data_IF_000340724393
#
_entry.id   IF_000340724393
#
_cell.length_a   1.000
_cell.length_b   1.000
_cell.length_c   1.000
_cell.angle_alpha   90.00
_cell.angle_beta   90.00
_cell.angle_gamma   90.00
#
_symmetry.space_group_name_H-M   'P 1'
#
loop_
_entity.id
_entity.type
_entity.pdbx_description
1 polymer ?
#
# COMPACT_ATOMS: atom_id res chain seq x y z
N UNK A 1 -9.64 20.25 32.38
CA UNK A 1 -10.08 20.04 30.99
C UNK A 1 -11.61 19.29 30.83
N UNK A 2 -12.64 19.66 30.40
CA UNK A 2 -13.76 19.50 30.55
C UNK A 2 -14.10 18.37 29.91
N UNK A 3 -13.95 16.97 30.40
CA UNK A 3 -14.68 15.48 30.20
C UNK A 3 -16.07 15.91 28.78
N UNK A 4 -16.28 15.23 28.08
CA UNK A 4 -17.43 15.09 26.89
C UNK A 4 -16.54 16.16 25.59
N UNK A 5 -16.04 16.44 24.99
CA UNK A 5 -15.78 16.52 23.80
C UNK A 5 -16.62 15.54 22.83
N UNK A 6 -17.73 15.03 22.62
CA UNK A 6 -18.60 14.79 21.56
C UNK A 6 -18.07 15.11 19.97
N UNK A 7 -17.29 13.88 19.50
CA UNK A 7 -16.35 14.51 18.39
C UNK A 7 -17.38 13.51 17.73
N UNK A 8 -17.69 14.79 16.65
CA UNK A 8 -18.82 14.16 15.64
C UNK A 8 -17.98 13.00 14.80
N UNK A 9 -19.47 12.15 14.34
CA UNK A 9 -19.22 10.53 14.05
C UNK A 9 -19.59 11.25 12.37
N UNK A 10 -19.06 10.17 10.98
CA UNK A 10 -20.14 10.23 10.51
C UNK A 10 -20.44 8.74 10.26
N UNK A 11 -21.48 8.34 8.96
CA UNK A 11 -21.75 6.84 9.11
C UNK A 11 -20.43 6.49 7.65
N UNK A 12 -19.70 5.28 7.84
CA UNK A 12 -18.76 4.60 6.87
C UNK A 12 -19.08 4.65 5.42
N UNK A 13 -20.26 4.64 5.36
CA UNK A 13 -20.73 4.62 3.89
C UNK A 13 -20.92 6.17 3.48
N UNK A 14 -21.11 6.78 3.94
CA UNK A 14 -21.48 9.02 4.04
C UNK A 14 -20.18 8.93 3.65
N UNK A 15 -19.06 8.73 4.36
CA UNK A 15 -17.54 8.97 4.12
C UNK A 15 -17.68 8.21 3.03
N UNK A 16 -17.31 7.36 2.27
CA UNK A 16 -16.81 6.60 1.31
C UNK A 16 -17.72 7.13 0.05
N UNK A 17 -18.79 7.53 0.43
CA UNK A 17 -19.54 7.94 -0.66
C UNK A 17 -18.74 9.15 -1.23
N UNK A 18 -18.78 10.48 -0.08
CA UNK A 18 -17.89 11.65 -0.34
C UNK A 18 -16.41 11.41 -0.61
N UNK A 19 -15.75 10.55 -0.33
CA UNK A 19 -14.33 10.35 -1.03
C UNK A 19 -14.21 9.99 -1.75
N UNK A 20 -15.29 9.03 -2.44
CA UNK A 20 -15.42 8.52 -4.08
C UNK A 20 -15.73 9.69 -4.52
N UNK A 21 -16.60 10.44 -4.31
CA UNK A 21 -17.14 11.75 -5.61
C UNK A 21 -16.08 12.41 -5.87
N UNK A 22 -15.78 12.98 -4.29
CA UNK A 22 -14.65 14.14 -4.21
C UNK A 22 -13.26 13.78 -4.81
N UNK A 23 -12.65 12.78 -4.12
CA UNK A 23 -10.78 12.69 -4.37
C UNK A 23 -11.13 11.42 -4.97
N UNK A 24 -11.44 10.40 -5.26
CA UNK A 24 -11.82 9.17 -6.41
C UNK A 24 -12.03 9.21 -7.79
N UNK A 25 -12.74 9.95 -7.53
CA UNK A 25 -13.46 10.06 -9.38
C UNK A 25 -12.89 11.40 -10.01
N UNK A 26 -12.37 12.09 -9.18
CA UNK A 26 -12.04 12.99 -10.73
C UNK A 26 -10.13 13.39 -9.86
N UNK A 27 -9.86 13.87 -8.69
CA UNK A 27 -9.01 14.74 -8.07
C UNK A 27 -7.61 13.48 -8.03
N UNK A 28 -7.44 12.52 -7.96
CA UNK A 28 -6.69 11.63 -7.82
C UNK A 28 -6.44 11.13 -8.93
N UNK A 29 -7.04 10.82 -9.60
CA UNK A 29 -7.44 10.50 -11.45
C UNK A 29 -6.58 11.36 -12.11
N UNK A 30 -6.58 12.45 -11.46
CA UNK A 30 -5.95 14.05 -13.20
C UNK A 30 -4.77 13.72 -12.06
N UNK A 31 -4.47 13.30 -10.74
CA UNK A 31 -2.66 13.55 -10.77
C UNK A 31 -2.40 13.99 -9.32
N UNK A 32 -3.59 14.22 -8.24
CA UNK A 32 -3.60 14.76 -7.18
C UNK A 32 -2.91 13.66 -6.33
N UNK A 33 -2.81 13.84 -5.01
CA UNK A 33 -2.65 12.76 -4.23
C UNK A 33 -3.46 13.05 -2.29
N UNK A 34 -3.65 12.06 -1.86
CA UNK A 34 -4.13 12.40 -0.74
C UNK A 34 -3.78 11.63 0.45
N UNK A 35 -3.43 12.03 1.85
CA UNK A 35 -3.40 10.85 3.06
C UNK A 35 -4.73 11.27 3.86
N UNK A 36 -5.57 10.37 4.46
CA UNK A 36 -6.67 10.12 5.32
C UNK A 36 -6.69 9.57 6.22
N UNK A 37 -6.99 10.10 7.35
CA UNK A 37 -7.38 9.02 8.49
C UNK A 37 -8.61 8.98 8.73
N UNK A 38 -8.68 7.32 9.24
CA UNK A 38 -10.01 7.49 9.49
C UNK A 38 -10.43 6.95 10.85
N UNK A 39 -10.66 6.97 11.69
CA UNK A 39 -11.33 6.46 13.13
C UNK A 39 -12.34 6.54 13.23
N UNK A 40 -12.58 4.27 13.78
CA UNK A 40 -13.92 3.99 13.98
C UNK A 40 -13.66 2.34 14.75
N UNK A 41 -14.53 1.64 14.58
CA UNK A 41 -14.96 0.53 15.49
C UNK A 41 -14.51 -0.43 14.20
N UNK A 42 -14.25 -1.32 14.53
CA UNK A 42 -14.28 -2.99 13.82
C UNK A 42 -15.25 -2.94 12.63
N UNK A 43 -16.24 -2.75 13.11
CA UNK A 43 -16.86 -2.77 11.91
C UNK A 43 -17.00 -1.70 11.17
N UNK A 44 -17.25 -0.69 11.24
CA UNK A 44 -16.92 1.10 10.54
C UNK A 44 -15.74 0.75 9.83
N UNK A 45 -14.71 0.11 10.25
CA UNK A 45 -13.53 0.09 9.87
C UNK A 45 -13.52 -1.20 8.83
N UNK A 46 -13.79 -1.98 9.03
CA UNK A 46 -14.22 -3.29 8.13
C UNK A 46 -15.15 -2.90 6.93
N UNK A 47 -16.39 -2.09 7.12
CA UNK A 47 -17.55 -1.20 6.05
C UNK A 47 -15.97 -0.26 5.28
N UNK A 48 -15.62 0.00 5.86
CA UNK A 48 -14.53 1.46 5.04
C UNK A 48 -13.06 0.22 4.27
N UNK A 49 -12.79 -0.85 4.59
CA UNK A 49 -11.70 -1.82 3.65
C UNK A 49 -12.78 -2.18 3.05
N UNK A 50 -13.87 -2.48 3.07
CA UNK A 50 -14.83 -3.34 1.34
C UNK A 50 -14.86 -2.36 0.92
N UNK A 51 -15.29 -1.46 1.46
CA UNK A 51 -16.05 0.15 0.36
C UNK A 51 -14.96 0.44 -0.65
N UNK A 52 -13.70 0.45 0.23
CA UNK A 52 -12.04 0.88 -0.30
C UNK A 52 -11.56 -0.03 -1.90
N UNK A 53 -11.92 -0.97 -1.00
CA UNK A 53 -11.71 -2.44 -2.32
C UNK A 53 -12.22 -2.54 -3.29
N UNK A 54 -14.14 -2.01 -3.06
CA UNK A 54 -14.79 -2.16 -4.35
C UNK A 54 -14.84 -0.70 -5.02
N UNK A 55 -14.65 0.43 -4.45
CA UNK A 55 -14.19 1.28 -5.33
C UNK A 55 -13.31 1.39 -6.37
N UNK A 56 -12.21 1.18 -5.68
CA UNK A 56 -10.90 0.34 -6.43
C UNK A 56 -11.02 -0.28 -7.48
N UNK A 57 -12.00 -1.45 -7.66
CA UNK A 57 -11.96 -2.59 -8.93
C UNK A 57 -12.80 -1.46 -9.18
N UNK A 58 -14.20 -0.65 -9.32
CA UNK A 58 -15.16 -0.24 -10.21
C UNK A 58 -14.28 1.25 -10.69
N UNK A 59 -13.26 1.48 -10.12
CA UNK A 59 -13.19 2.71 -11.02
C UNK A 59 -11.04 2.30 -11.45
N UNK A 60 -10.80 1.03 -11.71
CA UNK A 60 -9.92 0.77 -11.96
C UNK A 60 -8.50 1.12 -11.15
N UNK A 61 -8.33 1.15 -9.89
CA UNK A 61 -7.30 1.81 -9.02
C UNK A 61 -6.40 0.35 -8.76
N UNK A 62 -4.69 0.57 -9.08
CA UNK A 62 -4.48 -0.35 -7.75
C UNK A 62 -4.78 -0.60 -6.76
N UNK A 63 -5.41 -1.35 -5.91
CA UNK A 63 -5.74 -1.27 -4.60
C UNK A 63 -4.55 -1.96 -3.60
N UNK A 64 -4.16 -1.74 -2.57
CA UNK A 64 -3.84 -2.62 -1.33
C UNK A 64 -4.14 -2.55 -0.20
N UNK A 65 -4.47 -3.51 0.59
CA UNK A 65 -4.80 -3.61 1.76
C UNK A 65 -3.60 -3.98 2.39
N UNK A 66 -2.86 -3.35 3.38
CA UNK A 66 -2.21 -3.55 4.29
C UNK A 66 -2.40 -3.91 6.08
N UNK A 67 -2.69 -4.69 6.44
CA UNK A 67 -2.83 -5.02 7.94
C UNK A 67 -1.09 -4.68 8.74
N UNK A 68 -1.45 -4.21 10.00
CA UNK A 68 -0.14 -4.25 10.31
C UNK A 68 -0.46 -5.33 11.66
N UNK A 69 -1.46 -5.39 11.61
CA UNK A 69 -1.78 -6.58 13.24
C UNK A 69 -1.53 -8.23 12.61
N UNK A 70 -1.49 -8.01 11.34
CA UNK A 70 -0.98 -9.76 10.54
C UNK A 70 0.02 -10.22 10.51
N UNK A 71 0.60 -11.15 10.93
CA UNK A 71 2.07 -11.67 11.27
C UNK A 71 2.38 -11.93 9.54
N UNK A 72 3.64 -11.36 8.96
CA UNK A 72 3.96 -12.17 7.89
C UNK A 72 4.36 -13.57 7.58
N UNK A 73 4.55 -14.17 6.61
CA UNK A 73 4.59 -15.75 6.52
C UNK A 73 5.45 -16.16 7.13
N UNK A 74 6.63 -15.52 7.58
CA UNK A 74 8.07 -16.06 8.63
C UNK A 74 7.05 -15.76 9.99
N UNK A 75 5.80 -15.43 10.35
CA UNK A 75 5.44 -14.98 12.03
C UNK A 75 5.97 -13.95 12.48
N UNK A 76 6.63 -12.91 11.37
CA UNK A 76 6.94 -11.48 12.25
C UNK A 76 6.17 -10.69 12.02
N UNK A 77 6.48 -9.82 12.56
CA UNK A 77 5.24 -8.19 12.14
C UNK A 77 5.87 -7.54 10.99
N UNK A 78 4.80 -6.81 10.06
CA UNK A 78 4.94 -6.58 9.05
C UNK A 78 5.85 -5.57 9.50
N UNK A 79 7.08 -5.13 8.89
CA UNK A 79 7.72 -3.44 8.98
C UNK A 79 7.53 -2.54 8.03
N UNK A 80 6.06 -2.33 7.83
CA UNK A 80 5.62 -1.28 7.09
C UNK A 80 6.48 0.20 7.71
N UNK A 81 6.77 0.20 8.67
CA UNK A 81 7.78 1.57 9.51
C UNK A 81 9.06 2.14 8.48
N UNK A 82 9.22 0.82 7.72
CA UNK A 82 10.58 0.88 7.04
C UNK A 82 10.08 1.07 5.11
N UNK A 83 10.25 2.37 5.35
CA UNK A 83 9.88 2.62 3.45
C UNK A 83 10.38 1.39 2.42
N UNK A 84 11.32 1.12 2.27
CA UNK A 84 11.71 -0.60 1.80
C UNK A 84 10.60 -1.33 1.79
N UNK A 85 10.48 -1.76 2.97
CA UNK A 85 9.24 -3.07 3.48
C UNK A 85 7.89 -3.00 2.89
N UNK A 86 7.63 -1.33 3.25
CA UNK A 86 6.10 -0.79 2.69
C UNK A 86 5.98 -1.06 1.26
N UNK A 87 7.27 -0.67 0.45
CA UNK A 87 7.50 -0.51 -1.06
C UNK A 87 7.23 -1.87 -1.20
N UNK A 88 7.94 -2.57 -0.77
CA UNK A 88 7.65 -4.56 -1.44
C UNK A 88 6.51 -4.63 -0.96
N UNK A 89 5.68 -4.33 -0.20
CA UNK A 89 4.04 -5.00 0.39
C UNK A 89 3.38 -4.27 -0.59
N UNK A 90 3.42 -3.05 -1.06
CA UNK A 90 2.84 -2.47 -1.93
C UNK A 90 2.71 -3.08 -3.31
N UNK A 91 3.80 -3.32 -3.54
CA UNK A 91 4.10 -3.90 -5.04
C UNK A 91 4.40 -5.68 -5.41
N UNK A 92 4.35 -6.54 -4.38
CA UNK A 92 3.97 -7.74 -4.05
C UNK A 92 3.11 -8.44 -4.74
N UNK A 93 1.66 -7.89 -5.18
CA UNK A 93 0.86 -8.65 -6.01
C UNK A 93 0.90 -8.11 -7.00
N UNK A 94 1.73 -6.97 -7.37
CA UNK A 94 1.83 -6.77 -9.13
C UNK A 94 1.76 -7.62 -9.98
N UNK A 95 0.95 -7.88 -11.10
CA UNK A 95 1.13 -8.84 -12.21
C UNK A 95 2.40 -7.76 -13.44
N UNK A 96 3.00 -7.85 -12.76
CA UNK A 96 4.93 -7.52 -13.71
C UNK A 96 4.80 -8.10 -14.97
N UNK A 97 4.52 -9.21 -14.76
CA UNK A 97 4.62 -10.14 -16.57
C UNK A 97 3.21 -9.20 -17.39
N UNK A 98 2.23 -9.68 -16.70
CA UNK A 98 0.60 -9.30 -17.18
C UNK A 98 0.69 -7.78 -17.85
N UNK A 99 0.82 -6.85 -17.03
CA UNK A 99 1.52 -5.40 -17.43
C UNK A 99 2.56 -5.15 -18.53
N UNK A 100 3.62 -5.75 -18.28
CA UNK A 100 4.48 -5.67 -18.91
C UNK A 100 4.35 -6.37 -20.90
N UNK A 101 3.30 -7.22 -20.87
CA UNK A 101 2.89 -7.82 -22.03
C UNK A 101 1.80 -7.32 -22.55
N UNK A 102 0.81 -6.13 -21.25
CA UNK A 102 -0.14 -5.54 -22.26
C UNK A 102 0.05 -4.17 -22.66
N UNK A 103 1.55 -3.43 -21.75
CA UNK A 103 2.24 -2.51 -22.59
C UNK A 103 2.67 -2.66 -24.05
N UNK A 104 3.68 -3.92 -24.20
CA UNK A 104 4.10 -4.52 -25.02
C UNK A 104 3.41 -4.53 -26.52
N UNK A 105 2.03 -4.84 -26.00
CA UNK A 105 1.23 -4.94 -27.08
C UNK A 105 0.51 -3.64 -27.68
N UNK A 106 0.25 -2.32 -26.75
CA UNK A 106 0.03 -1.39 -27.01
C UNK A 106 1.31 -0.79 -27.54
N UNK A 107 2.79 -0.79 -27.29
CA UNK A 107 3.69 -0.05 -28.60
C UNK A 107 2.96 -0.76 -29.95
N UNK A 108 3.69 -2.00 -29.68
CA UNK A 108 3.64 -2.81 -31.40
C UNK A 108 1.86 -2.35 -32.01
N UNK A 109 0.87 -1.83 -31.45
CA UNK A 109 -0.65 -1.52 -32.06
C UNK A 109 -0.20 0.19 -32.24
N UNK A 110 1.03 1.03 -31.37
CA UNK A 110 0.76 2.15 -31.65
C UNK A 110 1.73 2.31 -32.91
N UNK A 111 2.58 1.33 -33.27
CA UNK A 111 2.88 1.52 -34.26
C UNK A 111 2.78 0.81 -35.54
N UNK A 112 1.46 0.93 -35.58
CA UNK A 112 0.53 -0.05 -36.52
C UNK A 112 1.18 -1.76 -36.78
N UNK A 113 1.80 -2.26 -35.78
CA UNK A 113 2.17 -3.44 -36.19
C UNK A 113 1.36 -4.48 -36.15
N UNK A 114 1.01 -5.39 -36.79
CA UNK A 114 0.27 -6.62 -36.37
C UNK A 114 0.43 -7.61 -35.99
N UNK A 115 0.07 -8.34 -34.92
CA UNK A 115 0.24 -9.21 -34.09
C UNK A 115 -1.10 -10.48 -34.25
N UNK A 116 -0.72 -11.40 -35.19
CA UNK A 116 -2.12 -12.07 -35.78
C UNK A 116 -2.79 -12.82 -34.42
N UNK A 117 -3.59 -12.95 -34.16
CA UNK A 117 -4.61 -13.62 -33.68
C UNK A 117 -3.98 -15.03 -33.24
N UNK A 118 -4.30 -15.18 -31.96
CA UNK A 118 -3.22 -16.45 -31.64
C UNK A 118 -1.88 -16.27 -31.64
N UNK A 119 -1.08 -15.50 -31.77
CA UNK A 119 0.48 -15.30 -31.48
C UNK A 119 0.69 -14.78 -30.25
N UNK A 120 1.77 -15.75 -29.49
CA UNK A 120 2.66 -14.85 -28.76
C UNK A 120 3.27 -13.96 -29.20
N UNK A 121 3.76 -12.90 -27.85
CA UNK A 121 4.84 -11.41 -28.45
C UNK A 121 5.64 -12.40 -28.50
N UNK A 122 6.39 -13.69 -28.00
CA UNK A 122 7.66 -13.99 -27.75
C UNK A 122 7.84 -14.77 -29.56
N UNK A 123 7.21 -14.73 -30.47
CA UNK A 123 7.40 -15.40 -31.91
C UNK A 123 7.43 -14.00 -32.85
N UNK A 124 8.51 -12.99 -32.23
CA UNK A 124 9.12 -11.97 -32.91
C UNK A 124 9.16 -11.99 -34.60
N UNK A 125 9.17 -13.64 -35.03
CA UNK A 125 9.61 -14.03 -36.65
C UNK A 125 8.53 -14.09 -36.98
N UNK A 126 7.46 -14.60 -36.25
CA UNK A 126 5.74 -14.56 -37.39
C UNK A 126 4.95 -13.27 -37.11
N UNK A 127 5.42 -12.53 -36.19
CA UNK A 127 5.23 -11.22 -36.17
C UNK A 127 6.17 -10.33 -37.01
N UNK A 128 7.01 -10.01 -37.27
CA UNK A 128 7.45 -9.45 -38.04
C UNK A 128 7.18 -9.89 -39.65
N UNK A 129 7.33 -11.44 -40.43
CA UNK A 129 6.66 -11.55 -41.40
C UNK A 129 5.48 -11.32 -41.92
N UNK A 130 4.05 -11.44 -40.33
CA UNK A 130 3.37 -11.16 -40.85
C UNK A 130 3.16 -9.05 -41.35
N UNK A 131 4.20 -8.41 -41.32
CA UNK A 131 4.02 -7.22 -41.32
C UNK A 131 5.45 -6.52 -42.64
N UNK A 132 5.56 -8.06 -43.27
CA UNK A 132 6.94 -7.72 -44.37
C UNK A 132 7.93 -6.72 -44.11
N UNK A 133 8.15 -7.10 -42.39
CA UNK A 133 9.27 -6.55 -41.39
C UNK A 133 10.69 -7.50 -41.74
N UNK A 134 12.06 -7.43 -41.53
CA UNK A 134 12.64 -8.04 -40.65
C UNK A 134 12.87 -8.00 -39.34
N UNK A 135 12.92 -9.52 -38.58
CA UNK A 135 13.14 -9.15 -36.84
C UNK A 135 13.69 -7.85 -36.44
N UNK A 136 15.12 -7.59 -36.77
CA UNK A 136 15.79 -6.69 -36.07
C UNK A 136 15.44 -5.38 -36.14
N UNK A 137 14.94 -4.65 -37.28
CA UNK A 137 14.31 -3.92 -37.90
C UNK A 137 12.94 -3.58 -37.10
N UNK A 138 12.18 -4.90 -36.68
CA UNK A 138 11.01 -4.42 -35.62
C UNK A 138 11.35 -4.44 -34.40
N UNK A 139 12.70 -5.11 -33.63
CA UNK A 139 12.77 -5.04 -32.66
C UNK A 139 13.35 -3.64 -32.13
N UNK A 140 14.37 -3.12 -33.39
CA UNK A 140 14.67 -2.24 -33.10
C UNK A 140 13.95 -0.54 -32.79
N UNK A 141 12.80 -0.59 -33.93
CA UNK A 141 11.79 -0.03 -33.88
C UNK A 141 10.63 0.27 -32.53
N UNK A 142 10.06 -0.70 -32.77
CA UNK A 142 10.11 -1.38 -30.60
C UNK A 142 10.67 -0.59 -29.95
N UNK A 143 12.25 -1.34 -29.37
CA UNK A 143 12.85 -0.15 -28.25
C UNK A 143 12.56 0.94 -28.63
N UNK A 144 12.96 1.95 -29.55
CA UNK A 144 12.74 2.81 -29.44
C UNK A 144 11.85 3.81 -29.02
N UNK A 145 10.65 3.24 -29.53
CA UNK A 145 9.18 3.99 -29.26
C UNK A 145 8.75 3.44 -27.57
N UNK A 146 9.39 2.13 -27.33
CA UNK A 146 8.94 1.81 -25.70
C UNK A 146 10.15 2.80 -24.95
N UNK A 147 11.13 2.86 -25.22
CA UNK A 147 11.57 4.12 -24.64
C UNK A 147 11.52 5.51 -24.76
N UNK A 148 11.04 6.33 -26.02
CA UNK A 148 9.99 7.36 -25.62
C UNK A 148 8.92 7.48 -24.82
N UNK A 149 8.36 6.39 -24.70
CA UNK A 149 7.22 6.07 -23.80
C UNK A 149 7.43 6.30 -22.40
N UNK A 150 8.54 6.14 -22.03
CA UNK A 150 8.70 5.58 -20.80
C UNK A 150 9.64 7.42 -20.29
N UNK A 151 10.17 8.08 -21.27
CA UNK A 151 11.34 8.99 -21.11
C UNK A 151 10.30 9.80 -20.79
N UNK A 152 10.04 10.03 -19.41
CA UNK A 152 9.68 10.89 -18.61
C UNK A 152 10.67 11.27 -17.18
N UNK A 153 11.13 12.47 -16.59
CA UNK A 153 12.29 12.50 -15.40
C UNK A 153 11.13 12.24 -14.55
N UNK A 154 10.25 11.91 -14.55
CA UNK A 154 9.12 12.02 -13.32
C UNK A 154 9.41 10.41 -12.48
N UNK A 155 10.07 9.02 -13.34
CA UNK A 155 10.41 8.14 -12.84
C UNK A 155 12.17 7.90 -12.58
N UNK A 156 12.26 7.10 -11.79
CA UNK A 156 14.17 6.98 -12.01
C UNK A 156 14.47 6.38 -12.74
N UNK A 157 15.26 6.44 -13.33
CA UNK A 157 16.34 5.51 -14.05
C UNK A 157 16.59 4.51 -14.49
N UNK A 158 16.50 3.70 -13.66
CA UNK A 158 16.45 2.54 -13.14
C UNK A 158 15.08 1.50 -12.94
N UNK A 159 14.21 2.34 -12.54
CA UNK A 159 13.06 2.05 -12.75
C UNK A 159 12.29 2.02 -14.31
N UNK A 160 12.51 3.32 -14.59
CA UNK A 160 12.28 2.83 -16.36
C UNK A 160 13.30 2.16 -17.34
N UNK A 161 14.28 1.52 -16.68
CA UNK A 161 15.25 0.29 -17.38
C UNK A 161 14.75 -0.68 -17.02
N UNK A 162 14.21 -0.69 -15.62
CA UNK A 162 13.78 -1.97 -15.31
C UNK A 162 12.22 -2.43 -16.12
N UNK A 163 11.30 -1.24 -16.29
CA UNK A 163 10.13 -1.52 -16.75
C UNK A 163 9.84 -1.84 -18.32
N UNK A 164 10.88 -1.13 -18.69
CA UNK A 164 11.53 -1.40 -20.49
C UNK A 164 12.19 -2.73 -21.09
N UNK A 165 13.05 -2.84 -19.81
CA UNK A 165 14.07 -4.32 -19.97
C UNK A 165 12.83 -5.28 -20.14
N UNK A 166 11.70 -5.46 -19.04
CA UNK A 166 10.47 -6.07 -18.79
C UNK A 166 9.60 -6.20 -20.03
N UNK A 167 9.53 -5.41 -20.61
CA UNK A 167 8.65 -4.87 -22.15
C UNK A 167 9.20 -6.05 -23.05
N UNK A 168 10.86 -5.34 -23.56
CA UNK A 168 11.38 -5.99 -24.09
C UNK A 168 11.73 -7.66 -24.04
N UNK A 169 11.74 -8.16 -22.96
CA UNK A 169 11.75 -9.33 -22.36
C UNK A 169 9.78 -10.11 -23.11
N UNK A 170 8.89 -8.84 -23.35
CA UNK A 170 7.91 -9.90 -23.89
C UNK A 170 7.80 -10.65 -25.38
N UNK A 171 8.65 -9.43 -26.30
CA UNK A 171 9.30 -10.03 -27.76
C UNK A 171 10.34 -10.62 -27.70
N UNK A 172 11.19 -10.90 -26.80
CA UNK A 172 12.52 -11.89 -26.50
C UNK A 172 12.84 -12.29 -25.23
N UNK A 173 12.19 -13.47 -24.83
CA UNK A 173 11.95 -13.61 -23.66
C UNK A 173 13.37 -14.62 -23.63
N UNK A 174 14.42 -13.97 -22.19
CA UNK A 174 15.54 -14.20 -22.09
C UNK A 174 15.27 -16.09 -22.14
N UNK A 175 15.91 -16.84 -22.37
CA UNK A 175 16.45 -18.40 -21.81
C UNK A 175 17.18 -18.31 -21.12
N UNK A 176 18.07 -17.81 -20.37
CA UNK A 176 18.89 -17.94 -19.53
C UNK A 176 18.47 -17.86 -18.00
N UNK A 177 19.32 -18.81 -17.19
CA UNK A 177 18.85 -18.76 -15.33
C UNK A 177 20.10 -18.53 -14.97
N UNK A 178 19.27 -17.45 -14.05
CA UNK A 178 18.03 -16.76 -13.98
C UNK A 178 17.53 -16.06 -14.64
N UNK A 179 16.48 -16.07 -15.20
CA UNK A 179 16.17 -15.38 -16.25
C UNK A 179 15.63 -13.75 -16.13
N UNK A 180 15.34 -12.99 -17.27
CA UNK A 180 15.26 -11.60 -17.16
C UNK A 180 13.97 -11.14 -16.17
N UNK A 181 12.90 -11.55 -16.93
CA UNK A 181 12.15 -11.59 -16.42
C UNK A 181 11.64 -11.78 -15.15
N UNK A 182 12.67 -12.98 -14.34
CA UNK A 182 12.09 -13.49 -13.25
C UNK A 182 12.69 -12.53 -12.07
N UNK A 183 14.28 -12.18 -12.84
CA UNK A 183 14.70 -11.21 -12.06
C UNK A 183 14.59 -9.77 -11.84
N UNK A 184 13.61 -9.20 -12.64
CA UNK A 184 13.23 -7.94 -13.18
C UNK A 184 12.14 -7.71 -12.51
N UNK A 185 11.47 -8.91 -11.79
CA UNK A 185 10.18 -9.07 -11.29
C UNK A 185 10.26 -9.22 -9.98
N UNK A 186 11.28 -9.71 -9.31
CA UNK A 186 11.81 -9.55 -7.88
C UNK A 186 12.25 -8.46 -7.66
N UNK A 187 12.92 -7.57 -8.32
CA UNK A 187 13.33 -6.47 -7.98
C UNK A 187 12.46 -5.64 -7.71
N UNK A 188 11.50 -5.20 -9.16
CA UNK A 188 10.51 -4.47 -9.17
C UNK A 188 9.24 -4.94 -7.67
N UNK A 189 8.94 -5.93 -7.61
CA UNK A 189 8.93 -6.33 -6.25
C UNK A 189 9.11 -6.02 -4.30
N UNK A 190 10.17 -5.36 -4.46
CA UNK A 190 11.71 -5.39 -3.59
C UNK A 190 11.71 -6.73 -3.21
N UNK A 191 11.55 -7.85 -4.08
CA UNK A 191 12.10 -9.36 -2.93
C UNK A 191 13.58 -9.04 -3.13
N UNK A 192 14.15 -10.15 -2.81
CA UNK A 192 15.60 -10.83 -2.59
C UNK A 192 15.42 -11.69 -4.08
N UNK A 193 16.92 -11.57 -4.47
CA UNK A 193 16.92 -11.22 -6.02
C UNK A 193 17.69 -13.43 -6.37
N UNK A 194 16.69 -13.92 -7.22
CA UNK A 194 18.02 -15.03 -7.24
C UNK A 194 19.19 -15.14 -7.45
N UNK A 195 19.99 -16.15 -6.85
CA UNK A 195 21.61 -16.32 -7.41
C UNK A 195 22.04 -15.57 -8.91
N UNK A 196 22.74 -15.11 -8.72
CA UNK A 196 23.44 -14.45 -9.91
C UNK A 196 22.44 -13.34 -10.44
N UNK A 197 21.16 -12.61 -10.10
CA UNK A 197 20.30 -12.07 -10.67
C UNK A 197 21.18 -10.04 -10.40
N UNK A 198 22.38 -10.22 -9.61
CA UNK A 198 22.96 -9.68 -9.97
C UNK A 198 23.37 -8.53 -11.06
N UNK A 199 23.99 -9.66 -11.48
CA UNK A 199 24.32 -10.23 -13.02
C UNK A 199 23.56 -9.31 -14.00
N UNK A 200 22.51 -10.08 -14.24
CA UNK A 200 21.74 -9.91 -14.97
C UNK A 200 20.84 -8.26 -14.84
N UNK A 201 20.98 -7.44 -13.40
CA UNK A 201 20.57 -6.47 -13.49
C UNK A 201 21.38 -5.56 -14.21
N UNK A 202 22.70 -5.67 -13.90
CA UNK A 202 23.91 -4.99 -14.55
C UNK A 202 23.58 -4.95 -15.92
N UNK A 203 23.04 -5.37 -16.72
CA UNK A 203 22.93 -5.83 -18.34
C UNK A 203 21.64 -4.18 -18.72
N UNK A 204 20.54 -4.17 -17.33
CA UNK A 204 19.92 -3.54 -17.34
C UNK A 204 20.49 -1.64 -17.37
N UNK A 205 21.46 -1.97 -16.50
CA UNK A 205 22.32 -0.47 -16.04
C UNK A 205 21.17 -0.54 -14.75
N UNK A 206 20.94 -1.58 -13.74
CA UNK A 206 20.86 -1.35 -12.49
C UNK A 206 21.25 -1.59 -11.44
N UNK A 207 22.34 -1.12 -10.45
CA UNK A 207 23.24 -1.46 -9.91
C UNK A 207 22.74 -1.08 -8.51
N UNK A 208 21.98 -1.10 -7.92
CA UNK A 208 21.80 -1.22 -6.12
C UNK A 208 20.41 -1.67 -6.33
N UNK A 209 19.95 -2.21 -4.96
CA UNK A 209 18.98 -3.18 -4.60
C UNK A 209 17.80 -1.80 -3.93
N UNK A 210 16.65 -1.75 -4.48
CA UNK A 210 15.58 -1.07 -3.23
C UNK A 210 15.55 -1.18 -1.83
N UNK A 211 15.88 -0.33 -0.71
CA UNK A 211 16.50 -0.32 0.41
C UNK A 211 15.68 1.58 0.80
N UNK A 212 16.11 1.80 2.29
CA UNK A 212 15.67 2.33 2.46
C UNK A 212 15.60 4.04 2.31
N UNK A 213 16.66 4.22 1.69
CA UNK A 213 17.53 5.23 0.97
C UNK A 213 16.87 5.63 -0.42
N UNK A 214 16.37 5.30 -1.38
CA UNK A 214 15.66 4.93 -2.91
C UNK A 214 14.45 4.56 -2.72
N UNK A 215 14.12 3.45 -1.97
CA UNK A 215 12.18 3.30 -2.34
C UNK A 215 11.57 4.08 -1.89
N UNK A 216 11.66 5.01 -1.79
CA UNK A 216 10.57 6.21 -1.96
C UNK A 216 10.62 6.95 -3.12
N UNK A 217 11.75 7.05 -3.67
CA UNK A 217 11.61 7.05 -5.30
C UNK A 217 11.10 6.42 -5.79
N UNK A 218 11.55 4.70 -5.97
CA UNK A 218 10.91 3.91 -6.78
C UNK A 218 9.28 3.50 -6.15
N UNK A 219 8.70 4.36 -5.44
CA UNK A 219 7.25 4.34 -4.99
C UNK A 219 6.78 5.38 -5.92
N UNK A 220 7.28 6.16 -5.93
CA UNK A 220 6.96 7.31 -6.80
C UNK A 220 6.76 7.23 -8.18
N UNK A 221 8.27 6.32 -8.40
CA UNK A 221 8.06 5.91 -10.01
C UNK A 221 7.01 5.03 -10.11
N UNK A 222 6.76 3.94 -9.15
CA UNK A 222 5.46 3.09 -9.37
C UNK A 222 4.01 4.10 -9.62
N UNK A 223 4.30 4.76 -8.57
CA UNK A 223 2.80 5.66 -8.88
C UNK A 223 2.40 6.34 -10.28
N UNK A 224 3.67 7.02 -10.46
CA UNK A 224 3.45 7.40 -12.03
C UNK A 224 3.57 6.05 -13.21
N UNK A 225 4.15 4.95 -12.78
CA UNK A 225 3.61 4.32 -14.21
C UNK A 225 2.55 2.88 -13.69
N UNK A 226 1.93 3.02 -12.61
CA UNK A 226 0.35 2.87 -12.88
C UNK A 226 -0.58 3.26 -13.79
N UNK A 227 -0.08 5.06 -13.63
CA UNK A 227 -0.68 5.55 -14.39
C UNK A 227 -0.78 5.14 -16.17
N UNK A 228 -0.06 4.71 -16.63
CA UNK A 228 0.58 4.70 -17.82
C UNK A 228 0.51 3.31 -18.21
N UNK A 229 -0.10 2.41 -16.93
CA UNK A 229 -0.38 1.24 -17.67
C UNK A 229 -1.94 1.25 -18.01
N UNK A 230 -2.50 2.90 -17.74
CA UNK A 230 -3.98 2.84 -17.58
C UNK A 230 -4.86 2.30 -16.63
N UNK A 231 -4.25 2.49 -14.94
CA UNK A 231 -4.99 2.37 -13.91
C UNK A 231 -5.47 4.11 -13.79
N UNK A 232 -6.19 3.90 -12.96
CA UNK A 232 -6.59 5.49 -12.46
C UNK A 232 -5.57 6.11 -11.28
N UNK A 233 -4.89 4.95 -10.83
CA UNK A 233 -3.99 5.29 -9.44
C UNK A 233 -3.41 4.97 -8.25
N UNK A 234 -3.33 4.80 -7.46
CA UNK A 234 -2.60 3.99 -6.69
C UNK A 234 -3.58 4.11 -5.13
N UNK A 235 -4.57 2.92 -4.77
CA UNK A 235 -5.38 3.28 -3.46
C UNK A 235 -4.91 2.39 -2.44
N UNK A 236 -4.18 3.00 -1.23
CA UNK A 236 -3.55 2.43 0.09
C UNK A 236 -4.55 2.26 0.90
N UNK A 237 -4.16 1.57 1.60
CA UNK A 237 -5.66 1.33 2.95
C UNK A 237 -4.30 0.50 3.79
N UNK A 238 -3.86 1.31 5.12
CA UNK A 238 -3.11 0.38 5.61
C UNK A 238 -4.25 0.30 7.41
N UNK A 239 -4.08 -0.87 7.52
CA UNK A 239 -4.90 -1.10 9.14
C UNK A 239 -3.16 -0.24 10.37
N UNK A 240 -3.86 0.64 11.04
CA UNK A 240 -2.41 1.12 11.45
C UNK A 240 -2.45 0.27 13.22
N UNK A 241 -4.03 -0.51 13.62
CA UNK A 241 -4.07 -0.70 14.55
C UNK A 241 -2.75 -1.74 15.36
N UNK A 242 -2.11 -2.16 14.80
CA UNK A 242 -0.63 -3.47 15.14
C UNK A 242 0.20 -2.25 15.79
N UNK A 243 0.23 -1.00 15.35
CA UNK A 243 1.14 -0.45 15.91
C UNK A 243 0.36 0.54 16.89
N UNK A 244 -0.54 0.27 17.45
CA UNK A 244 -1.00 1.03 18.35
C UNK A 244 -1.07 0.16 20.47
N UNK A 245 -0.74 -1.07 19.60
CA UNK A 245 -0.86 -2.52 20.53
C UNK A 245 1.02 -1.67 21.46
N UNK A 246 0.91 -1.15 22.45
CA UNK A 246 2.12 -1.22 23.59
C UNK A 246 2.96 -2.89 23.68
N UNK A 247 4.32 -2.99 23.81
CA UNK A 247 4.39 -4.06 23.89
C UNK A 247 4.45 -4.51 25.35
N UNK A 248 3.97 -5.28 26.15
CA UNK A 248 3.25 -5.12 27.53
C UNK A 248 3.41 -6.23 27.71
N UNK A 249 4.40 -7.73 27.28
CA UNK A 249 4.20 -9.13 27.55
C UNK A 249 4.28 -8.80 29.29
N UNK A 250 4.69 -8.06 30.11
CA UNK A 250 4.75 -7.80 31.72
C UNK A 250 3.00 -7.26 32.39
N UNK A 251 2.25 -6.38 31.19
CA UNK A 251 1.18 -6.28 31.41
C UNK A 251 0.30 -6.78 31.15
N UNK A 252 -0.04 -7.81 30.10
CA UNK A 252 -0.81 -8.64 29.81
C UNK A 252 -1.11 -9.85 30.61
N UNK A 253 0.42 -10.52 31.65
CA UNK A 253 -0.20 -11.06 32.06
C UNK A 253 -0.12 -10.40 33.78
N UNK A 254 -0.24 -9.07 33.88
CA UNK A 254 -0.75 -8.39 34.91
C UNK A 254 -1.91 -8.21 35.25
N UNK A 255 -2.52 -7.74 33.60
CA UNK A 255 -4.24 -7.75 33.62
C UNK A 255 -5.10 -8.91 33.48
N UNK A 256 -4.35 -9.91 33.00
CA UNK A 256 -4.71 -11.07 32.91
C UNK A 256 -4.77 -11.82 34.32
N UNK A 257 -3.69 -12.00 34.99
CA UNK A 257 -3.92 -11.95 36.77
C UNK A 257 -5.02 -11.42 37.59
N UNK A 258 -5.11 -9.85 36.98
CA UNK A 258 -5.97 -9.05 37.92
C UNK A 258 -7.44 -8.89 37.30
N UNK A 259 -7.52 -9.89 35.98
CA UNK A 259 -8.77 -10.06 36.04
C UNK A 259 -9.21 -11.25 36.21
N UNK A 260 -8.20 -12.51 36.39
CA UNK A 260 -8.83 -13.44 37.10
C UNK A 260 -8.88 -13.70 38.37
N UNK A 261 -8.20 -12.47 39.19
CA UNK A 261 -8.59 -12.48 40.75
C UNK A 261 -9.69 -11.61 40.84
N UNK A 262 -10.31 -10.29 39.99
CA UNK A 262 -11.57 -10.48 39.93
C UNK A 262 -12.59 -11.01 39.51
N UNK A 263 -12.06 -12.03 39.12
CA UNK A 263 -13.12 -13.28 38.40
C UNK A 263 -13.32 -14.37 39.87
N UNK A 264 -12.19 -14.41 40.58
CA UNK A 264 -12.11 -15.17 41.75
C UNK A 264 -13.27 -14.55 43.04
N UNK A 265 -12.86 -13.18 43.00
CA UNK A 265 -13.84 -12.85 44.42
C UNK A 265 -14.79 -12.38 43.56
N UNK A 266 -15.23 -12.38 42.85
CA UNK A 266 -16.64 -12.64 42.32
C UNK A 266 -17.23 -13.53 42.19
N UNK A 267 -16.81 -14.96 42.60
CA UNK A 267 -17.06 -16.17 42.57
C UNK A 267 -17.62 -16.97 41.41
N UNK A 268 -16.56 -16.52 40.37
CA UNK A 268 -17.00 -16.85 38.89
C UNK A 268 -16.62 -18.27 38.88
N UNK A 269 -17.29 -19.45 37.89
CA UNK A 269 -16.89 -20.78 37.76
C UNK A 269 -15.56 -21.06 36.96
N UNK A 270 -14.84 -22.02 37.37
CA UNK A 270 -13.71 -22.39 36.80
C UNK A 270 -13.62 -22.12 35.16
N UNK A 271 -15.39 -22.28 34.64
CA UNK A 271 -15.12 -22.53 33.07
C UNK A 271 -15.45 -21.03 32.29
N UNK A 272 -15.90 -19.80 33.90
CA UNK A 272 -16.07 -18.40 32.71
C UNK A 272 -14.66 -18.19 33.49
N UNK A 273 -13.99 -18.55 34.29
CA UNK A 273 -12.29 -18.21 34.18
C UNK A 273 -11.57 -18.54 33.16
N UNK A 274 -11.88 -19.67 32.66
CA UNK A 274 -11.36 -20.35 31.14
C UNK A 274 -11.31 -19.90 30.26
N UNK A 275 -13.10 -19.42 30.02
CA UNK A 275 -13.25 -18.73 29.27
C UNK A 275 -12.61 -16.80 28.99
N UNK A 276 -12.41 -16.85 30.03
CA UNK A 276 -11.83 -15.01 30.13
C UNK A 276 -10.35 -14.95 29.84
N UNK A 277 -9.54 -16.61 30.33
CA UNK A 277 -8.36 -16.73 29.84
C UNK A 277 -7.84 -16.83 28.39
N UNK A 278 -9.25 -17.97 28.01
CA UNK A 278 -9.42 -17.70 26.44
C UNK A 278 -9.44 -17.00 25.54
N UNK A 279 -10.46 -16.02 26.26
CA UNK A 279 -11.05 -15.09 25.27
C UNK A 279 -9.71 -14.01 25.18
N UNK A 280 -7.99 -13.32 26.13
CA UNK A 280 -7.20 -12.53 26.34
C UNK A 280 -6.28 -13.38 25.27
N UNK A 281 -6.47 -15.00 25.49
CA UNK A 281 -5.45 -15.70 24.59
C UNK A 281 -5.57 -15.58 23.18
N UNK A 282 -6.94 -15.69 23.01
CA UNK A 282 -7.32 -15.31 21.43
C UNK A 282 -6.28 -13.68 20.87
N UNK A 283 -6.39 -12.98 21.72
CA UNK A 283 -5.95 -11.00 21.30
C UNK A 283 -4.91 -11.48 21.59
N UNK A 284 -3.88 -12.48 21.75
CA UNK A 284 -2.39 -12.56 21.86
C UNK A 284 -2.12 -12.89 20.36
N UNK A 285 -2.90 -13.72 19.77
CA UNK A 285 -2.26 -13.67 18.27
C UNK A 285 -2.49 -12.83 17.05
N UNK A 286 -2.25 -11.02 17.93
CA UNK A 286 -2.06 -9.87 17.17
C UNK A 286 -0.74 -9.82 17.25
N UNK A 287 -0.14 -9.46 16.15
CA UNK A 287 1.21 -8.40 16.26
C UNK A 287 1.28 -7.33 16.64
N UNK A 288 2.72 -7.75 17.53
CA UNK A 288 2.95 -6.13 18.44
C UNK A 288 3.94 -5.59 17.75
N UNK A 289 4.07 -3.92 17.84
CA UNK A 289 5.00 -3.32 16.60
C UNK A 289 6.48 -2.80 18.08
N UNK A 290 7.63 -2.74 18.56
CA UNK A 290 8.43 -1.75 19.08
C UNK A 290 7.95 -0.67 19.33
N UNK A 291 8.47 0.47 19.85
CA UNK A 291 8.32 1.56 20.33
C UNK A 291 8.72 2.17 19.56
N UNK A 292 10.16 2.08 19.12
CA UNK A 292 10.83 2.74 18.13
C UNK A 292 10.28 2.41 16.29
N UNK A 293 9.84 0.61 16.35
CA UNK A 293 8.74 0.72 15.00
C UNK A 293 7.50 1.66 15.00
N UNK A 294 7.09 2.26 16.11
CA UNK A 294 5.99 2.90 15.97
C UNK A 294 6.38 4.41 15.28
N UNK A 295 7.28 4.98 16.35
CA UNK A 295 7.73 6.27 16.32
C UNK A 295 8.35 6.54 14.39
N UNK A 296 8.94 5.55 14.64
CA UNK A 296 9.39 5.49 12.63
C UNK A 296 8.21 5.31 11.98
N UNK A 297 6.82 4.57 11.82
CA UNK A 297 5.68 4.91 11.45
C UNK A 297 4.93 6.08 11.43
N UNK A 298 4.60 6.67 12.53
CA UNK A 298 4.24 8.28 12.64
C UNK A 298 4.92 8.95 12.26
N UNK A 299 6.55 9.01 11.86
CA UNK A 299 7.11 9.69 11.42
C UNK A 299 7.04 9.40 9.91
N UNK A 300 7.10 8.52 9.39
CA UNK A 300 6.83 7.89 8.13
C UNK A 300 5.27 8.84 7.28
N UNK A 301 4.28 8.03 8.34
CA UNK A 301 3.20 8.60 8.17
C UNK A 301 2.93 10.38 7.78
N UNK A 302 3.81 11.23 8.62
CA UNK A 302 3.83 12.47 8.42
C UNK A 302 4.72 12.46 7.08
N UNK A 303 5.60 12.12 7.01
CA UNK A 303 6.69 11.87 5.55
C UNK A 303 6.04 11.61 4.49
N UNK A 304 4.44 11.12 4.33
CA UNK A 304 3.35 10.95 3.79
C UNK A 304 2.65 12.03 3.27
N UNK A 305 2.36 13.05 4.30
CA UNK A 305 1.23 13.68 4.13
C UNK A 305 2.73 15.25 3.66
N UNK A 306 3.85 15.97 4.19
CA UNK A 306 4.60 16.66 3.81
C UNK A 306 5.08 16.33 2.60
N UNK A 307 5.16 15.31 1.69
CA UNK A 307 5.53 14.81 0.89
C UNK A 307 4.50 14.62 -0.46
N UNK A 308 3.35 14.59 -0.22
CA UNK A 308 2.32 13.88 -1.20
C UNK A 308 2.17 14.95 -1.91
N UNK A 309 2.51 16.13 -2.52
CA UNK A 309 2.53 16.18 -3.96
C UNK A 309 4.00 16.20 -4.92
N UNK A 310 4.48 15.22 -4.12
CA UNK A 310 5.72 14.19 -5.04
C UNK A 310 4.68 12.76 -5.64
N UNK A 311 4.04 12.17 -5.11
CA UNK A 311 3.27 11.38 -5.34
C UNK A 311 1.88 11.52 -6.35
N UNK A 312 2.53 11.08 -7.64
CA UNK A 312 1.11 11.45 -8.43
C UNK A 312 -0.01 10.58 -8.73
N UNK A 313 -1.40 10.63 -8.59
CA UNK A 313 -2.69 10.16 -8.48
C UNK A 313 -2.42 8.83 -7.48
N UNK A 314 -2.20 9.32 -5.92
CA UNK A 314 -1.89 8.53 -4.83
C UNK A 314 -2.87 8.64 -3.99
N UNK A 315 -3.71 7.91 -3.12
CA UNK A 315 -4.62 7.83 -2.21
C UNK A 315 -4.38 6.75 -0.76
N UNK A 316 -3.89 7.72 0.10
CA UNK A 316 -3.56 6.48 1.35
C UNK A 316 -4.60 6.58 2.32
N UNK A 317 -4.97 5.84 2.90
CA UNK A 317 -6.48 6.42 3.80
C UNK A 317 -5.53 5.33 5.10
N UNK A 318 -5.45 5.70 6.23
CA UNK A 318 -4.70 5.13 7.46
C UNK A 318 -6.18 4.68 8.60
N UNK A 319 -5.97 3.49 8.80
CA UNK A 319 -7.37 2.99 9.68
C UNK A 319 -6.94 2.79 10.99
N UNK A 320 -7.46 3.23 12.15
CA UNK A 320 -7.05 3.73 13.42
C UNK A 320 -7.92 3.52 14.12
N UNK A 321 -8.04 2.82 15.41
CA UNK A 321 -9.11 2.85 16.46
C UNK A 321 -9.46 3.82 17.07
N UNK A 322 -10.73 4.48 17.82
CA UNK A 322 -11.24 5.36 18.71
C UNK A 322 -10.35 6.15 19.19
N UNK A 323 -9.56 5.32 20.42
CA UNK A 323 -8.89 5.50 21.54
C UNK A 323 -7.48 5.78 21.19
N UNK A 324 -6.96 5.77 19.74
CA UNK A 324 -5.61 6.15 18.86
C UNK A 324 -6.15 8.03 19.14
N UNK A 325 -6.99 8.01 18.71
CA UNK A 325 -6.94 9.77 18.49
C UNK A 325 -7.80 10.23 19.79
N UNK A 326 -8.27 9.66 20.85
CA UNK A 326 -8.86 10.33 21.83
C UNK A 326 -7.61 11.10 22.83
N UNK A 327 -8.59 11.37 24.34
CA UNK A 327 -7.45 11.71 25.14
C UNK A 327 -6.30 10.83 25.57
N UNK A 328 -5.12 11.79 25.99
CA UNK A 328 -3.92 10.75 26.42
C UNK A 328 -4.33 9.99 27.64
N UNK A 329 -3.96 8.63 27.57
CA UNK A 329 -4.51 7.53 28.69
C UNK A 329 -3.09 7.11 28.35
N UNK A 330 -2.95 6.94 30.44
CA UNK A 330 -1.40 6.29 30.81
C UNK A 330 -0.99 5.00 29.78
N UNK A 331 0.19 4.80 29.17
CA UNK A 331 0.83 3.68 28.56
C UNK A 331 -0.35 3.16 27.45
N UNK A 332 -1.21 4.33 26.90
CA UNK A 332 -1.56 3.78 25.13
C UNK A 332 -0.85 4.68 24.20
N UNK A 333 -0.31 4.27 23.33
CA UNK A 333 0.43 4.87 22.20
C UNK A 333 -1.15 5.82 21.27
N UNK A 334 -0.93 6.88 21.54
CA UNK A 334 -1.73 8.44 20.50
C UNK A 334 -1.12 8.93 19.53
N UNK A 335 -1.85 9.80 18.77
CA UNK A 335 -1.38 10.38 17.86
C UNK A 335 -0.38 11.87 18.31
N UNK A 336 -0.52 11.64 19.69
CA UNK A 336 0.16 13.34 20.36
C UNK A 336 1.03 12.66 20.58
N UNK A 337 1.91 11.25 20.97
CA UNK A 337 3.14 11.17 21.02
C UNK A 337 3.80 11.64 20.01
N UNK A 338 3.51 12.20 18.48
CA UNK A 338 4.44 12.39 17.45
C UNK A 338 4.27 14.04 17.44
N UNK A 339 4.18 15.12 18.19
CA UNK A 339 3.50 16.68 17.75
C UNK A 339 3.86 16.76 16.09
N UNK A 340 4.83 16.47 15.61
CA UNK A 340 4.36 17.14 14.00
C UNK A 340 3.07 16.12 13.23
N UNK A 341 2.70 15.03 13.66
CA UNK A 341 1.82 14.36 13.05
C UNK A 341 0.54 15.17 13.17
N UNK A 342 0.37 15.52 14.91
CA UNK A 342 -0.48 15.70 15.17
C UNK A 342 -1.18 17.03 14.76
N UNK A 343 0.13 18.06 14.55
CA UNK A 343 -0.19 19.42 14.26
C UNK A 343 -1.00 19.49 12.32
N UNK A 344 -0.55 18.38 11.91
CA UNK A 344 -1.03 18.05 10.30
C UNK A 344 -2.59 17.32 10.17
N UNK A 345 -3.03 16.39 11.50
CA UNK A 345 -4.48 15.45 11.08
C UNK A 345 -5.18 16.32 12.14
N UNK A 346 -4.36 16.92 13.32
CA UNK A 346 -5.45 17.02 14.60
C UNK A 346 -6.05 18.58 14.69
N UNK A 347 -4.76 19.94 14.44
CA UNK A 347 -5.15 20.95 14.35
C UNK A 347 -6.15 21.40 12.88
N UNK A 348 -7.23 20.60 12.81
CA UNK A 348 -7.88 21.30 11.61
C UNK A 348 -9.03 22.21 11.60
N UNK A 349 -9.74 22.93 10.97
CA UNK A 349 -10.89 23.27 11.29
C UNK A 349 -11.93 22.77 11.79
N UNK A 350 -12.64 22.68 12.50
CA UNK A 350 -13.26 21.36 13.34
C UNK A 350 -15.05 22.48 13.98
N UNK A 351 -16.22 22.05 13.53
CA UNK A 351 -17.63 22.08 13.63
C UNK A 351 -17.65 21.08 14.98
N UNK A 352 -18.24 21.75 15.95
CA UNK A 352 -18.56 21.52 17.12
C UNK A 352 -19.66 20.24 17.19
N UNK A 353 -20.51 20.21 16.02
CA UNK A 353 -22.02 19.48 16.32
C UNK A 353 -21.94 19.19 14.84
N UNK A 354 -20.90 19.21 13.68
CA UNK A 354 -21.18 18.41 12.41
C UNK A 354 -19.16 17.90 11.77
N UNK A 355 -19.31 16.55 11.30
CA UNK A 355 -18.25 16.09 11.11
C UNK A 355 -17.79 16.72 9.74
N UNK A 356 -16.86 16.98 9.33
CA UNK A 356 -16.02 17.64 8.30
C UNK A 356 -15.52 16.26 7.74
N UNK A 357 -16.40 15.97 6.29
CA UNK A 357 -15.75 14.53 5.73
C UNK A 357 -14.96 14.62 4.88
N UNK A 358 -14.23 15.82 4.95
CA UNK A 358 -12.91 16.37 3.86
C UNK A 358 -11.87 16.51 5.01
N UNK A 359 -12.13 16.71 5.98
CA UNK A 359 -11.08 16.56 7.22
C UNK A 359 -9.81 15.47 6.92
N UNK A 360 -8.10 15.63 7.24
CA UNK A 360 -7.46 14.95 7.30
C UNK A 360 -7.80 13.37 8.39
N UNK A 361 -8.28 14.27 8.94
CA UNK A 361 -8.66 12.80 10.30
C UNK A 361 -10.54 12.97 10.22
N UNK A 362 -11.18 12.10 10.01
CA UNK A 362 -12.35 11.43 9.86
C UNK A 362 -12.68 10.47 11.31
N UNK A 363 -13.97 10.84 12.42
CA UNK A 363 -14.00 10.08 13.40
C UNK A 363 -15.59 9.17 12.68
N UNK A 364 -15.78 7.82 12.43
CA UNK A 364 -16.74 7.07 11.89
C UNK A 364 -17.93 6.71 13.19
N UNK A 365 -18.81 5.91 13.07
CA UNK A 365 -19.59 5.45 13.49
C UNK A 365 -20.08 4.02 12.36
N UNK A 366 -20.25 2.72 13.30
CA UNK A 366 -21.54 1.66 12.31
C UNK A 366 -22.48 2.11 11.78
N UNK A 367 -22.69 1.94 10.26
CA UNK A 367 -23.59 2.13 9.54
C UNK A 367 -24.96 2.08 10.48
N UNK A 368 -26.17 2.43 10.29
CA UNK A 368 -27.43 2.14 11.38
C UNK A 368 -27.95 0.73 10.09
N UNK A 369 -28.26 -0.39 10.88
CA UNK A 369 -28.76 -1.68 10.12
C UNK A 369 -30.04 -1.29 9.07
#
# INVERSE_FOLDING_TARGET
>A
MPEDYDVPRLPASEWLSGFEERYLADYVVSGGSVVRFVSGDDAALSSVRSGLERIARDRNYYFRFLDSGIPGPDGKPPQYHTISRLYGAVTECVDWQGWAREQARRVLDDLGIRVPTGCDLGDIETIAAANGADRDTLIKQYTEQARRRVQDYDMTVEFRNAVTSLWADQLHPDTTTPGLGEVLTAWLSGRTMPPGGSSVLKRCQIYGRIGPTNARHYLVSFCEWTRRVGRSGVLLALDFRGYERVDGARTLAADTLAAVKSAIEEGKSTREIEQIVAAMGSESSSVRHSKRAYEQMISLLRRFIDEIDRFPSLALVVMASPGYFGPEAPRVRTYRDYNALQTRIGDEVHDRRRANPDAALVHLKGDLP
#
